data_IF_797712318549
#
_entry.id   IF_797712318549
#
_cell.length_a   1.000
_cell.length_b   1.000
_cell.length_c   1.000
_cell.angle_alpha   90.00
_cell.angle_beta   90.00
_cell.angle_gamma   90.00
#
_symmetry.space_group_name_H-M   'P 1'
#
loop_
_entity.id
_entity.type
_entity.pdbx_description
1 polymer ?
#
# COMPACT_ATOMS: atom_id res chain seq x y z
N UNK A 1 -23.42 -27.84 -15.21
CA UNK A 1 -21.91 -27.59 -15.89
C UNK A 1 -21.24 -26.23 -15.39
N UNK A 2 -20.22 -26.36 -14.93
CA UNK A 2 -19.35 -25.76 -14.46
C UNK A 2 -19.13 -24.57 -15.23
N UNK A 3 -19.14 -23.92 -16.42
CA UNK A 3 -19.49 -22.57 -16.63
C UNK A 3 -20.42 -21.80 -16.62
N UNK A 4 -21.45 -22.20 -16.25
CA UNK A 4 -22.78 -21.57 -15.63
C UNK A 4 -22.50 -21.20 -13.64
N UNK A 5 -21.94 -21.47 -13.32
CA UNK A 5 -21.30 -21.40 -11.99
C UNK A 5 -20.05 -20.20 -11.79
N UNK A 6 -19.35 -20.64 -13.08
CA UNK A 6 -18.35 -18.99 -13.25
C UNK A 6 -18.83 -18.04 -13.71
N UNK A 7 -19.81 -18.02 -14.55
CA UNK A 7 -20.40 -17.20 -15.13
C UNK A 7 -21.26 -16.26 -13.79
N UNK A 8 -21.92 -17.04 -12.71
CA UNK A 8 -22.52 -16.34 -11.44
C UNK A 8 -21.44 -15.75 -10.77
N UNK A 9 -20.15 -16.14 -10.90
CA UNK A 9 -18.82 -15.52 -10.01
C UNK A 9 -18.30 -13.73 -10.55
N UNK A 10 -18.07 -14.88 -12.04
CA UNK A 10 -17.74 -13.06 -12.94
C UNK A 10 -18.65 -11.93 -12.90
N UNK A 11 -19.73 -11.84 -12.93
CA UNK A 11 -20.79 -10.37 -12.54
C UNK A 11 -21.37 -9.97 -11.53
N UNK A 12 -20.94 -10.65 -9.88
CA UNK A 12 -21.23 -9.98 -9.17
C UNK A 12 -20.57 -8.42 -8.68
N UNK A 13 -21.20 -7.74 -9.09
CA UNK A 13 -20.73 -6.37 -8.67
C UNK A 13 -20.77 -6.38 -7.33
N UNK A 14 -19.68 -5.98 -6.53
CA UNK A 14 -19.55 -6.29 -4.82
C UNK A 14 -20.94 -4.99 -4.53
N UNK A 15 -21.69 -5.35 -3.80
CA UNK A 15 -22.39 -4.45 -3.45
C UNK A 15 -21.54 -3.72 -1.93
N UNK A 16 -21.28 -2.48 -2.28
CA UNK A 16 -20.34 -1.45 -1.30
C UNK A 16 -21.52 -1.28 -0.31
N UNK A 17 -21.33 -1.74 1.22
CA UNK A 17 -21.75 -1.53 2.07
C UNK A 17 -21.35 0.00 2.18
N UNK A 18 -22.85 0.85 2.63
CA UNK A 18 -23.26 1.64 3.00
C UNK A 18 -22.11 2.48 4.03
N UNK A 19 -22.09 3.60 4.38
CA UNK A 19 -21.37 3.72 6.13
C UNK A 19 -22.30 2.90 7.02
N UNK A 20 -22.08 2.26 7.77
CA UNK A 20 -22.81 1.25 8.72
C UNK A 20 -22.25 2.52 10.13
N UNK A 21 -23.84 2.75 10.84
CA UNK A 21 -23.81 3.53 11.66
C UNK A 21 -23.49 2.80 12.90
N UNK A 22 -23.16 3.66 14.18
CA UNK A 22 -21.95 3.32 15.25
C UNK A 22 -20.30 3.21 14.60
N UNK A 23 -20.27 2.81 13.32
CA UNK A 23 -18.22 2.86 12.84
C UNK A 23 -17.78 3.74 13.48
N UNK A 24 -16.84 3.32 14.51
CA UNK A 24 -15.28 4.30 14.86
C UNK A 24 -14.42 4.68 13.90
N UNK A 25 -14.30 5.75 14.28
CA UNK A 25 -12.79 6.22 12.49
C UNK A 25 -11.62 6.62 14.07
N UNK A 26 -11.02 5.53 13.76
CA UNK A 26 -9.26 5.59 14.38
C UNK A 26 -8.80 6.17 13.58
N UNK A 27 -7.64 7.53 14.00
CA UNK A 27 -6.24 8.13 13.38
C UNK A 27 -5.52 6.79 13.14
N UNK A 28 -5.19 6.61 12.51
CA UNK A 28 -4.05 5.91 12.36
C UNK A 28 -2.69 6.43 11.71
N UNK A 29 -2.36 7.51 12.03
CA UNK A 29 -1.32 8.53 11.22
C UNK A 29 -0.77 8.21 10.59
N UNK A 30 -1.52 7.87 9.13
CA UNK A 30 -1.18 7.58 7.59
C UNK A 30 0.19 8.58 7.48
N UNK A 31 0.17 10.06 7.45
CA UNK A 31 0.96 10.65 7.48
C UNK A 31 2.23 10.86 8.29
N UNK A 32 2.26 11.32 9.24
CA UNK A 32 4.00 10.69 10.33
C UNK A 32 4.33 9.54 9.82
N UNK A 33 2.96 8.31 9.41
CA UNK A 33 4.05 6.91 8.96
C UNK A 33 4.93 7.05 7.96
N UNK A 34 4.16 7.72 7.00
CA UNK A 34 4.80 8.19 5.65
C UNK A 34 6.04 9.12 5.81
N UNK A 35 6.33 10.23 7.37
CA UNK A 35 7.66 10.84 7.05
C UNK A 35 8.02 9.74 7.59
N UNK A 36 7.84 9.39 8.80
CA UNK A 36 8.65 8.15 9.22
C UNK A 36 9.40 7.43 8.31
N UNK A 37 8.81 7.19 7.59
CA UNK A 37 9.63 6.13 5.92
C UNK A 37 10.26 6.37 5.04
N UNK A 38 10.22 8.17 4.86
CA UNK A 38 10.97 9.15 3.92
C UNK A 38 12.17 9.05 5.73
N UNK A 39 12.13 9.58 6.21
CA UNK A 39 13.50 10.25 7.04
C UNK A 39 14.18 9.43 7.08
N UNK A 40 13.80 7.89 7.72
CA UNK A 40 15.02 7.03 8.12
C UNK A 40 14.97 6.60 6.00
N UNK A 41 15.10 6.42 5.32
CA UNK A 41 15.17 5.75 4.04
C UNK A 41 15.41 6.48 2.89
N UNK A 42 14.83 7.39 2.62
CA UNK A 42 14.55 7.84 1.06
C UNK A 42 14.61 8.89 0.72
N UNK A 43 14.50 10.03 1.85
CA UNK A 43 15.72 11.38 1.48
C UNK A 43 16.06 10.96 1.34
N UNK A 44 17.56 12.66 1.16
CA UNK A 44 18.73 12.52 1.00
C UNK A 44 19.61 12.36 1.77
N UNK A 45 19.44 12.84 2.98
CA UNK A 45 20.05 12.34 4.30
C UNK A 45 19.10 11.68 5.20
N UNK A 46 19.24 10.55 5.00
CA UNK A 46 18.14 9.40 5.88
C UNK A 46 19.14 9.04 6.91
N UNK A 47 18.18 8.74 7.92
CA UNK A 47 18.71 8.66 9.83
C UNK A 47 19.33 6.98 9.54
N UNK A 48 19.33 6.45 8.31
CA UNK A 48 19.48 5.25 8.59
C UNK A 48 20.29 4.81 7.21
N UNK A 49 21.25 4.45 6.96
CA UNK A 49 22.37 4.12 6.10
C UNK A 49 21.91 3.45 5.25
N UNK A 50 22.22 2.96 3.94
CA UNK A 50 21.77 2.28 2.75
C UNK A 50 21.78 0.97 2.93
N UNK A 51 22.90 0.53 3.99
CA UNK A 51 23.41 -0.97 4.49
C UNK A 51 21.87 -1.73 5.20
N UNK A 52 21.33 -0.57 6.20
CA UNK A 52 20.27 -0.98 7.09
C UNK A 52 18.93 -0.69 5.82
N UNK A 53 18.48 -0.30 4.96
CA UNK A 53 17.63 -0.66 3.99
C UNK A 53 17.94 -1.61 3.51
N UNK A 54 18.92 -2.20 2.85
CA UNK A 54 19.44 -3.59 1.91
C UNK A 54 19.36 -4.60 3.15
N UNK A 55 19.79 -3.99 4.42
CA UNK A 55 19.02 -5.47 5.55
C UNK A 55 17.58 -5.75 5.78
N UNK A 56 16.71 -4.45 5.31
CA UNK A 56 15.34 -4.76 5.71
C UNK A 56 14.82 -5.05 4.70
N UNK A 57 14.93 -4.88 3.37
CA UNK A 57 14.08 -4.64 2.19
C UNK A 57 14.72 -5.69 0.96
N UNK A 58 16.35 -6.31 1.49
CA UNK A 58 16.65 -7.15 0.71
C UNK A 58 17.37 -6.38 -0.78
N UNK A 59 16.95 -5.00 -1.11
CA UNK A 59 17.12 -4.42 -1.69
C UNK A 59 17.49 -3.38 -2.12
N UNK A 60 18.31 -2.71 -3.15
CA UNK A 60 18.75 -0.73 -2.72
C UNK A 60 17.88 -0.09 -3.17
N UNK A 61 17.68 1.17 -2.65
CA UNK A 61 17.23 2.31 -2.48
C UNK A 61 16.43 2.72 -3.35
N UNK A 62 17.38 2.75 -4.57
CA UNK A 62 17.32 3.33 -5.88
C UNK A 62 16.57 2.30 -6.36
N UNK A 63 16.39 1.04 -6.24
CA UNK A 63 15.52 -0.05 -6.98
C UNK A 63 14.44 -0.20 -6.31
N UNK A 64 13.85 0.02 -5.18
CA UNK A 64 12.68 0.05 -4.83
C UNK A 64 11.86 1.74 -4.92
N UNK A 65 13.15 2.62 -5.11
CA UNK A 65 11.92 4.19 -5.83
C UNK A 65 11.79 3.71 -6.97
N UNK A 66 12.58 3.15 -7.83
CA UNK A 66 11.62 2.70 -9.24
C UNK A 66 10.86 1.81 -9.62
N UNK A 67 10.57 0.74 -8.50
CA UNK A 67 9.68 0.03 -8.34
C UNK A 67 8.46 0.88 -7.82
N UNK A 68 8.70 1.35 -7.28
CA UNK A 68 7.04 2.56 -6.37
C UNK A 68 7.12 3.69 -7.88
N UNK A 69 7.40 3.94 -8.19
CA UNK A 69 7.29 4.79 -9.65
C UNK A 69 6.90 3.79 -10.89
N UNK A 70 7.45 3.10 -10.92
CA UNK A 70 6.68 1.95 -11.98
C UNK A 70 5.22 2.06 -11.64
N UNK A 71 4.99 1.18 -10.30
CA UNK A 71 3.65 0.69 -9.95
C UNK A 71 2.89 2.10 -9.35
N UNK A 72 3.18 3.02 -9.26
CA UNK A 72 2.16 4.40 -9.19
C UNK A 72 1.72 4.45 -10.78
N UNK A 73 2.49 4.49 -11.51
CA UNK A 73 2.26 4.88 -13.10
C UNK A 73 1.29 4.06 -13.43
N UNK A 74 1.35 2.39 -13.40
CA UNK A 74 1.33 1.72 -13.89
C UNK A 74 -0.43 1.26 -13.32
N UNK A 75 -0.62 1.69 -11.74
CA UNK A 75 -1.81 0.99 -10.69
C UNK A 75 -2.12 2.48 -10.26
N UNK A 76 -3.59 2.31 -10.54
CA UNK A 76 -4.12 3.46 -9.32
C UNK A 76 -4.33 3.75 -8.03
N UNK A 77 -4.44 1.99 -7.70
CA UNK A 77 -4.30 1.59 -6.53
C UNK A 77 -2.87 2.50 -5.70
N UNK A 78 -1.66 2.45 -6.18
CA UNK A 78 -0.60 2.50 -5.57
C UNK A 78 -0.51 3.67 -5.44
N UNK A 79 -1.45 4.94 -6.12
CA UNK A 79 -1.39 6.16 -6.23
C UNK A 79 -1.43 6.83 -4.64
N UNK A 80 -0.94 8.26 -4.28
CA UNK A 80 -1.56 8.35 -2.85
C UNK A 80 -3.00 9.17 -3.41
N UNK A 81 -3.96 9.17 -3.30
CA UNK A 81 -4.78 9.51 -3.20
C UNK A 81 -6.15 10.40 -2.33
N UNK A 82 -6.68 11.12 -2.31
CA UNK A 82 -7.63 11.70 -1.24
C UNK A 82 -9.07 10.82 -1.27
N UNK A 83 -9.46 10.21 -0.15
CA UNK A 83 -10.71 9.73 0.13
C UNK A 83 -11.92 10.73 -0.11
N UNK A 84 -13.38 10.38 -0.04
CA UNK A 84 -14.41 11.17 -0.12
C UNK A 84 -14.49 12.14 0.60
N UNK A 85 -14.02 12.03 1.77
CA UNK A 85 -14.47 13.01 2.78
C UNK A 85 -12.82 14.07 2.61
N UNK A 86 -11.94 14.08 1.72
CA UNK A 86 -10.70 14.30 1.25
C UNK A 86 -9.44 14.43 2.18
N UNK A 87 -9.32 13.51 2.83
CA UNK A 87 -8.34 13.05 3.63
C UNK A 87 -7.33 12.28 3.15
N UNK A 88 -6.33 12.34 2.81
CA UNK A 88 -5.36 11.93 2.40
C UNK A 88 -4.54 9.96 2.82
N UNK A 89 -4.93 9.30 1.75
CA UNK A 89 -4.89 8.16 2.41
C UNK A 89 -3.41 7.96 2.15
N UNK A 90 -2.83 6.43 2.06
CA UNK A 90 -1.16 6.36 1.96
C UNK A 90 -0.78 6.18 0.93
N UNK A 91 0.59 6.94 1.54
CA UNK A 91 1.59 7.17 0.31
C UNK A 91 1.52 5.98 -0.54
N UNK A 92 2.16 6.22 -1.79
CA UNK A 92 3.07 5.12 -2.81
C UNK A 92 3.70 4.15 -2.12
N UNK A 93 4.99 4.56 -1.52
CA UNK A 93 5.68 4.08 -0.31
C UNK A 93 5.36 2.95 0.42
N UNK A 94 4.81 3.57 1.07
CA UNK A 94 3.87 2.67 2.49
C UNK A 94 3.16 1.74 1.70
N UNK A 95 2.41 1.62 0.34
CA UNK A 95 1.73 0.78 -0.39
C UNK A 95 2.74 -0.66 -0.61
N UNK A 96 3.87 -0.09 -1.30
CA UNK A 96 4.80 -0.64 -1.94
C UNK A 96 5.47 -1.37 -0.84
N UNK A 97 6.10 -0.82 0.34
CA UNK A 97 6.66 -1.44 1.23
C UNK A 97 5.51 -2.36 1.98
N UNK A 98 4.46 -2.70 2.25
CA UNK A 98 3.36 -3.27 2.59
C UNK A 98 2.94 -4.43 1.55
N UNK A 99 2.77 -4.04 0.52
CA UNK A 99 2.95 -5.41 -0.74
C UNK A 99 3.98 -6.01 -0.93
N UNK A 100 5.32 -5.92 -0.74
CA UNK A 100 6.85 -6.41 -1.07
C UNK A 100 6.63 -7.25 0.57
N UNK A 101 6.34 -7.03 1.48
CA UNK A 101 6.35 -7.42 3.10
C UNK A 101 5.19 -8.97 2.75
N UNK A 102 4.27 -8.35 2.12
CA UNK A 102 2.82 -9.87 1.99
C UNK A 102 3.47 -11.01 0.91
N UNK A 103 4.56 -9.94 0.01
CA UNK A 103 4.69 -11.13 -1.04
C UNK A 103 6.77 -12.00 -0.41
N UNK A 104 6.63 -11.41 0.80
CA UNK A 104 8.19 -11.67 1.67
C UNK A 104 7.91 -12.78 2.34
N UNK A 105 6.83 -12.62 3.33
CA UNK A 105 6.48 -14.03 4.51
C UNK A 105 4.94 -14.18 4.19
N UNK A 106 4.56 -14.21 2.79
CA UNK A 106 2.70 -14.77 2.77
C UNK A 106 1.99 -13.68 3.56
N UNK A 107 0.44 -13.84 2.40
CA UNK A 107 -0.31 -13.07 3.35
C UNK A 107 -0.97 -14.21 3.98
N UNK A 108 -0.73 -13.49 5.37
CA UNK A 108 -1.76 -13.93 6.56
C UNK A 108 -3.02 -14.29 6.49
N UNK A 109 -3.57 -15.40 6.43
CA UNK A 109 -4.67 -16.27 5.95
C UNK A 109 -5.95 -15.36 6.87
N UNK A 110 -6.54 -13.93 6.81
CA UNK A 110 -7.23 -13.46 7.28
C UNK A 110 -9.25 -13.86 7.39
#
# INVERSE_FOLDING_TARGET
DLAMILAVHINKKPKHGGSVMGRQIFWRDRIDAHNRLMRHYLVENPTYPKSYFRRRFRMITELFRRIAEKLASHDRFFQQRRNAAGELGHSTFQKVTTALRMLAYGIPLI
#
